data_IF_021957339253
#
_entry.id   IF_021957339253
#
_cell.length_a   1.000
_cell.length_b   1.000
_cell.length_c   1.000
_cell.angle_alpha   90.00
_cell.angle_beta   90.00
_cell.angle_gamma   90.00
#
_symmetry.space_group_name_H-M   'P 1'
#
loop_
_entity.id
_entity.type
_entity.pdbx_description
1 polymer ?
#
# COMPACT_ATOMS: atom_id res chain seq x y z
N UNK A 1 -5.13 -21.01 27.03
CA UNK A 1 -4.11 -20.92 26.15
C UNK A 1 -4.00 -20.11 24.94
N UNK A 2 -3.45 -18.49 24.54
CA UNK A 2 -4.02 -18.64 23.53
C UNK A 2 -2.97 -18.88 22.23
N UNK A 3 -3.01 -19.82 21.43
CA UNK A 3 -2.14 -19.97 20.62
C UNK A 3 -1.90 -18.47 19.40
N UNK A 4 -0.43 -18.25 19.94
CA UNK A 4 0.64 -17.12 19.22
C UNK A 4 0.54 -17.84 17.66
N UNK A 5 -0.21 -17.14 16.85
CA UNK A 5 0.55 -17.38 15.33
C UNK A 5 1.40 -16.68 14.87
N UNK A 6 2.08 -17.32 14.29
CA UNK A 6 3.69 -16.81 13.75
C UNK A 6 3.63 -17.00 12.39
N UNK A 7 4.68 -16.56 11.55
CA UNK A 7 4.91 -16.69 9.98
C UNK A 7 5.95 -17.13 10.03
N UNK A 8 5.97 -18.47 9.28
CA UNK A 8 7.10 -19.54 9.14
C UNK A 8 7.90 -18.91 8.35
N UNK A 9 7.44 -17.92 7.63
CA UNK A 9 9.27 -16.92 6.29
C UNK A 9 10.03 -15.49 7.73
N UNK A 10 8.98 -15.28 8.43
CA UNK A 10 9.66 -13.81 9.13
C UNK A 10 9.65 -14.15 10.63
N UNK A 11 8.93 -15.11 10.80
CA UNK A 11 8.35 -14.92 11.95
C UNK A 11 7.96 -13.92 13.01
N UNK A 12 6.88 -13.30 12.19
CA UNK A 12 6.28 -11.95 12.82
C UNK A 12 4.98 -13.08 13.19
N UNK A 13 4.91 -12.27 14.78
CA UNK A 13 3.43 -12.68 15.24
C UNK A 13 2.16 -11.31 14.88
N UNK A 14 2.95 -10.94 14.11
CA UNK A 14 1.82 -9.56 13.93
C UNK A 14 1.48 -9.04 12.22
N UNK A 15 -0.01 -9.19 12.13
CA UNK A 15 0.14 -9.13 10.52
C UNK A 15 -1.30 -8.72 10.24
N UNK A 16 -1.41 -8.21 9.18
CA UNK A 16 -3.22 -7.33 9.16
C UNK A 16 -3.91 -8.41 8.40
N UNK A 17 -3.50 -9.59 7.74
CA UNK A 17 -3.98 -10.69 7.06
C UNK A 17 -2.96 -12.01 7.34
N UNK A 18 -3.56 -12.75 7.86
CA UNK A 18 -2.66 -13.90 7.29
C UNK A 18 -2.81 -15.04 6.18
N UNK A 19 -2.22 -15.60 5.84
CA UNK A 19 -1.59 -16.19 4.09
C UNK A 19 -0.99 -17.57 4.56
N UNK A 20 -1.81 -18.22 3.20
CA UNK A 20 -0.96 -19.62 3.32
C UNK A 20 -0.32 -19.89 2.54
N UNK A 21 0.96 -20.42 2.16
CA UNK A 21 1.88 -20.88 1.04
C UNK A 21 1.24 -22.07 0.51
N UNK A 22 2.04 -22.13 -1.06
CA UNK A 22 1.29 -23.13 -1.75
C UNK A 22 2.00 -24.78 -0.75
N UNK A 23 2.71 -24.70 -0.04
CA UNK A 23 3.10 -25.81 1.06
C UNK A 23 1.89 -25.80 2.24
N UNK A 24 1.00 -25.14 2.18
CA UNK A 24 -0.14 -25.03 3.19
C UNK A 24 0.23 -23.86 4.37
N UNK A 25 1.21 -23.88 4.53
CA UNK A 25 2.42 -22.84 5.79
C UNK A 25 1.33 -21.61 5.75
N UNK A 26 1.65 -21.10 6.92
CA UNK A 26 1.15 -19.46 7.71
C UNK A 26 1.64 -19.12 7.43
N UNK A 27 2.13 -17.55 6.40
CA UNK A 27 2.74 -16.88 6.23
C UNK A 27 1.76 -15.64 6.38
N UNK A 28 2.93 -14.64 6.67
CA UNK A 28 2.15 -13.01 6.62
C UNK A 28 2.07 -12.66 5.56
N UNK A 29 0.86 -11.35 5.35
CA UNK A 29 0.45 -10.23 4.44
C UNK A 29 2.00 -10.00 3.24
N UNK A 30 3.14 -10.02 3.93
CA UNK A 30 3.93 -9.28 3.41
C UNK A 30 5.06 -9.80 2.80
N UNK A 31 5.22 -10.98 3.27
CA UNK A 31 5.77 -12.84 2.77
C UNK A 31 4.90 -13.54 1.52
N UNK A 32 3.47 -13.61 2.04
CA UNK A 32 2.62 -14.21 0.79
C UNK A 32 2.71 -13.43 -0.03
N UNK A 33 2.50 -11.70 -0.11
CA UNK A 33 2.51 -10.99 -1.34
C UNK A 33 4.11 -10.79 -2.06
N UNK A 34 5.15 -11.04 -1.61
CA UNK A 34 6.12 -11.09 -1.98
C UNK A 34 6.81 -12.03 -2.93
N UNK A 35 6.23 -13.90 -2.22
CA UNK A 35 6.17 -14.83 -2.97
C UNK A 35 5.35 -14.73 -4.20
N UNK A 36 4.15 -14.33 -4.09
CA UNK A 36 2.70 -14.12 -5.04
C UNK A 36 3.73 -13.29 -6.25
N UNK A 37 4.51 -11.96 -5.90
CA UNK A 37 5.14 -11.10 -6.87
C UNK A 37 6.46 -11.60 -7.80
N UNK A 38 6.97 -12.75 -7.08
CA UNK A 38 8.72 -12.77 -7.46
C UNK A 38 9.19 -14.31 -7.59
N UNK A 39 7.71 -15.24 -6.76
CA UNK A 39 7.88 -16.91 -6.68
C UNK A 39 9.07 -17.34 -6.25
N UNK A 40 9.50 -16.71 -5.05
CA UNK A 40 10.76 -16.49 -4.08
C UNK A 40 10.30 -16.41 -2.86
N UNK A 41 10.64 -16.61 -1.64
CA UNK A 41 10.87 -16.41 -0.67
C UNK A 41 11.34 -15.23 -0.16
N UNK A 42 10.68 -14.19 1.02
CA UNK A 42 10.81 -12.98 1.20
C UNK A 42 12.61 -12.98 1.70
N UNK A 43 13.41 -12.43 0.75
CA UNK A 43 15.04 -12.27 1.78
C UNK A 43 14.44 -11.52 3.57
N UNK A 44 14.54 -12.28 4.63
CA UNK A 44 14.34 -11.80 5.96
C UNK A 44 15.35 -11.10 6.82
N UNK A 45 16.12 -10.33 6.14
CA UNK A 45 17.14 -9.97 7.37
C UNK A 45 16.63 -10.15 8.64
N UNK A 46 17.45 -10.42 9.30
CA UNK A 46 17.08 -11.34 10.71
C UNK A 46 16.84 -9.82 11.48
N UNK A 47 15.84 -9.25 11.21
CA UNK A 47 15.11 -8.30 12.38
C UNK A 47 14.27 -8.35 13.32
N UNK A 48 14.02 -9.86 14.72
CA UNK A 48 14.03 -10.05 15.37
C UNK A 48 13.84 -9.00 16.47
N UNK A 49 12.51 -8.49 16.42
CA UNK A 49 11.91 -7.42 17.07
C UNK A 49 12.54 -5.53 16.69
N UNK A 50 11.14 -5.54 15.98
CA UNK A 50 10.67 -4.58 15.47
C UNK A 50 8.95 -4.36 14.85
N UNK A 51 8.69 -3.96 16.12
CA UNK A 51 7.10 -3.15 16.18
C UNK A 51 8.12 -2.14 15.87
N UNK A 52 8.44 -1.55 14.33
CA UNK A 52 8.06 -0.33 13.87
C UNK A 52 8.08 -0.35 12.08
N UNK A 53 7.45 0.24 11.66
CA UNK A 53 7.48 0.83 10.35
C UNK A 53 8.91 0.49 9.68
N UNK A 54 8.85 -0.02 8.07
CA UNK A 54 9.60 0.04 7.13
C UNK A 54 10.15 1.47 7.18
N UNK A 55 11.89 1.65 7.80
CA UNK A 55 12.34 2.09 6.91
C UNK A 55 13.14 1.63 5.72
N UNK A 56 12.28 2.45 5.10
CA UNK A 56 12.55 2.46 3.14
C UNK A 56 12.63 4.20 3.16
N UNK A 57 13.83 4.57 2.92
CA UNK A 57 14.01 5.96 2.67
C UNK A 57 13.22 6.32 1.57
N UNK A 58 12.63 7.67 2.39
CA UNK A 58 12.21 8.32 0.89
C UNK A 58 11.23 9.54 1.72
N UNK A 59 12.27 10.99 2.00
CA UNK A 59 11.96 11.71 2.26
C UNK A 59 10.51 12.08 3.54
N UNK A 60 11.28 12.37 4.68
CA UNK A 60 10.29 12.72 5.56
C UNK A 60 9.67 14.09 5.38
N UNK A 61 8.17 13.73 4.92
CA UNK A 61 7.23 15.21 4.87
C UNK A 61 6.37 14.56 5.80
N UNK A 62 6.13 15.25 7.12
CA UNK A 62 4.67 14.89 8.20
C UNK A 62 3.40 14.61 8.07
N UNK A 63 2.82 13.41 8.32
CA UNK A 63 1.48 13.79 8.35
C UNK A 63 0.62 14.75 8.93
N UNK A 64 1.14 15.90 8.58
CA UNK A 64 0.10 17.20 9.42
C UNK A 64 0.20 18.43 8.14
N UNK A 65 0.67 17.75 6.53
CA UNK A 65 0.02 18.78 5.84
C UNK A 65 -1.08 17.70 4.84
N UNK A 66 -1.86 16.45 5.39
CA UNK A 66 -3.16 15.51 5.17
C UNK A 66 -4.40 16.67 4.63
N UNK A 67 -4.29 17.87 5.51
CA UNK A 67 -5.21 18.57 5.75
C UNK A 67 -5.74 19.57 4.29
N UNK A 68 -4.44 20.10 3.49
CA UNK A 68 -4.30 20.53 2.13
C UNK A 68 -3.76 20.30 0.88
N UNK A 69 -3.28 18.84 1.41
CA UNK A 69 -3.41 18.07 -0.17
C UNK A 69 -4.65 18.12 -1.27
N UNK A 70 -4.37 18.62 -1.98
CA UNK A 70 -5.59 18.95 -3.76
C UNK A 70 -5.07 18.25 -4.28
N UNK A 71 -5.90 17.66 -5.20
CA UNK A 71 -5.05 16.77 -6.67
C UNK A 71 -4.91 17.71 -7.52
N UNK A 72 -3.42 17.95 -7.95
CA UNK A 72 -3.25 18.64 -9.28
C UNK A 72 -3.88 18.30 -10.80
N UNK A 73 -4.95 17.25 -11.02
CA UNK A 73 -5.53 17.08 -12.02
C UNK A 73 -7.01 17.26 -11.85
N UNK A 74 -7.39 17.06 -10.75
CA UNK A 74 -8.88 17.20 -10.56
C UNK A 74 -9.62 17.83 -8.99
N UNK A 75 -8.22 18.54 -8.37
CA UNK A 75 -8.65 19.43 -7.02
C UNK A 75 -9.38 18.46 -5.95
N UNK A 76 -9.45 17.39 -5.99
CA UNK A 76 -10.08 16.32 -4.49
C UNK A 76 -9.39 16.89 -4.15
N UNK A 77 -9.89 17.21 -2.91
CA UNK A 77 -9.00 17.15 -1.43
C UNK A 77 -9.43 15.78 -0.70
N UNK A 78 -9.98 14.82 -1.30
CA UNK A 78 -10.38 13.80 -0.62
C UNK A 78 -10.10 12.39 -1.88
N UNK A 79 -8.92 11.48 -1.13
CA UNK A 79 -8.62 10.21 -2.05
C UNK A 79 -8.44 9.22 -0.95
N UNK A 80 -8.69 7.84 -1.17
CA UNK A 80 -8.20 6.74 0.03
C UNK A 80 -6.64 6.52 -0.19
N UNK A 81 -6.03 7.24 -1.28
CA UNK A 81 -4.70 7.29 -1.17
C UNK A 81 -4.19 7.96 -2.03
N UNK A 82 -3.23 8.78 -1.66
CA UNK A 82 -2.46 9.83 -2.25
C UNK A 82 -1.03 9.63 -3.02
N UNK A 83 -1.04 9.66 -4.14
CA UNK A 83 -0.08 9.33 -5.43
C UNK A 83 0.96 10.59 -6.03
N UNK A 84 1.95 10.38 -6.38
CA UNK A 84 2.52 11.52 -6.85
C UNK A 84 2.98 11.49 -8.08
N UNK A 85 2.78 12.32 -9.14
CA UNK A 85 2.78 12.45 -10.83
C UNK A 85 4.56 12.84 -11.38
N UNK A 86 4.98 12.46 -12.35
CA UNK A 86 6.38 12.47 -12.32
C UNK A 86 7.12 13.73 -12.04
N UNK A 87 6.37 14.39 -12.01
CA UNK A 87 6.74 15.94 -11.55
C UNK A 87 7.00 16.26 -10.07
N UNK A 88 6.50 15.14 -9.19
CA UNK A 88 6.21 14.85 -8.00
C UNK A 88 5.16 15.51 -7.33
N UNK A 89 4.32 15.98 -8.57
CA UNK A 89 3.10 16.94 -7.38
C UNK A 89 1.95 15.61 -7.03
N UNK A 90 1.10 16.14 -6.34
CA UNK A 90 -0.08 15.66 -5.62
C UNK A 90 -0.99 15.16 -6.50
N UNK A 91 -1.43 14.01 -6.36
CA UNK A 91 -2.77 13.18 -7.53
C UNK A 91 -3.01 12.31 -6.57
N UNK A 92 -4.51 12.37 -7.30
CA UNK A 92 -5.43 11.22 -6.26
C UNK A 92 -5.38 9.64 -7.13
N UNK A 93 -5.31 8.88 -6.24
CA UNK A 93 -5.58 7.83 -6.32
C UNK A 93 -6.28 7.03 -8.09
N UNK A 94 -7.52 7.61 -8.23
CA UNK A 94 -8.07 7.97 -9.58
C UNK A 94 -7.31 8.51 -10.50
N UNK A 95 -6.69 9.25 -10.40
CA UNK A 95 -5.78 10.37 -11.70
C UNK A 95 -4.62 9.45 -11.82
N UNK A 96 -3.75 9.04 -11.09
CA UNK A 96 -2.78 8.24 -10.94
C UNK A 96 -2.82 6.87 -11.62
N UNK A 97 -3.95 5.89 -10.86
CA UNK A 97 -4.29 5.23 -11.98
C UNK A 97 -4.82 5.25 -13.35
N UNK A 98 -5.58 6.25 -13.69
CA UNK A 98 -6.32 6.59 -15.10
C UNK A 98 -5.02 6.96 -15.59
N UNK A 99 -3.93 7.80 -15.85
CA UNK A 99 -2.76 7.84 -16.20
C UNK A 99 -1.98 7.15 -16.64
N UNK A 100 -1.81 5.82 -15.47
CA UNK A 100 -1.25 4.72 -16.01
C UNK A 100 -1.59 3.80 -16.80
N UNK A 101 -3.05 3.68 -17.01
CA UNK A 101 -3.60 2.82 -17.74
C UNK A 101 -3.37 3.17 -19.27
N UNK A 102 -3.62 4.60 -19.62
CA UNK A 102 -4.25 5.46 -20.35
C UNK A 102 -3.13 6.44 -20.99
N UNK A 103 -2.19 6.63 -20.29
CA UNK A 103 -0.52 7.65 -20.52
C UNK A 103 -1.51 9.01 -20.82
N UNK A 104 -2.58 9.24 -20.44
CA UNK A 104 -3.14 10.78 -20.71
C UNK A 104 -3.79 11.30 -19.43
N UNK A 105 -4.12 12.04 -19.17
CA UNK A 105 -4.63 12.84 -17.96
C UNK A 105 -6.25 12.59 -18.25
N UNK A 106 -6.48 12.38 -16.70
CA UNK A 106 -7.83 12.03 -15.88
C UNK A 106 -8.96 12.77 -17.00
N UNK A 107 -10.01 13.31 -17.59
CA UNK A 107 -10.92 13.99 -17.77
C UNK A 107 -11.88 14.50 -16.69
N UNK A 108 -11.99 15.78 -16.92
CA UNK A 108 -12.84 16.15 -15.17
C UNK A 108 -13.92 15.44 -15.57
N UNK A 109 -14.58 15.38 -16.83
CA UNK A 109 -16.03 14.68 -16.94
C UNK A 109 -16.58 13.86 -16.03
N UNK A 110 -15.10 12.57 -16.13
CA UNK A 110 -15.18 11.13 -15.16
C UNK A 110 -15.04 11.50 -14.10
N UNK A 111 -14.67 12.90 -13.18
CA UNK A 111 -14.73 13.10 -11.84
C UNK A 111 -16.15 12.69 -11.11
N UNK A 112 -16.06 11.77 -9.84
CA UNK A 112 -17.23 11.47 -9.19
C UNK A 112 -16.77 11.69 -7.38
N UNK A 113 -18.17 12.88 -7.18
CA UNK A 113 -17.91 13.42 -6.17
C UNK A 113 -18.30 12.03 -5.05
N UNK A 114 -18.83 11.02 -4.58
CA UNK A 114 -18.77 10.36 -3.95
C UNK A 114 -17.87 9.07 -4.07
N UNK A 115 -16.97 9.20 -2.97
CA UNK A 115 -15.99 8.00 -2.42
C UNK A 115 -16.84 6.53 -2.44
N UNK A 116 -16.95 5.51 -3.33
CA UNK A 116 -17.68 4.46 -2.97
C UNK A 116 -16.66 3.88 -2.37
N UNK A 117 -17.07 2.71 -1.29
CA UNK A 117 -16.24 1.63 -0.42
C UNK A 117 -16.99 0.54 -1.30
N UNK A 118 -15.70 -0.37 -1.84
CA UNK A 118 -15.78 -1.71 -2.05
C UNK A 118 -16.14 -2.35 -0.79
N UNK A 119 -17.34 -3.67 -0.66
CA UNK A 119 -17.10 -4.93 -0.01
C UNK A 119 -15.85 -5.52 -0.53
N UNK A 120 -14.84 -5.63 0.50
CA UNK A 120 -13.40 -6.78 -0.25
C UNK A 120 -13.93 -8.30 0.11
#
# INVERSE_FOLDING_TARGET
SAVVTSCSNCGTTTTPLWRRSPLGETICNACGLYYKARNTTRPVCNVATASTAATMSTSSAAPEDLANLICANCQTTTTPLWRRDEAGHPICNACGLYFKLHSVRRPITMKRSTIKRRKR
#
